data_IF_113505361516
#
_entry.id   IF_113505361516
#
_cell.length_a   1.000
_cell.length_b   1.000
_cell.length_c   1.000
_cell.angle_alpha   90.00
_cell.angle_beta   90.00
_cell.angle_gamma   90.00
#
_symmetry.space_group_name_H-M   'P 1'
#
loop_
_entity.id
_entity.type
_entity.pdbx_description
1 polymer ?
#
# COMPACT_ATOMS: atom_id res chain seq x y z
N UNK A 1 -74.79 69.15 4.65
CA UNK A 1 -73.57 69.72 5.36
C UNK A 1 -73.11 68.88 5.87
N UNK A 2 -72.39 68.40 5.79
CA UNK A 2 -71.56 67.34 6.32
C UNK A 2 -69.89 67.54 5.83
N UNK A 3 -68.58 68.19 6.19
CA UNK A 3 -68.18 68.11 5.90
C UNK A 3 -67.25 66.37 6.15
N UNK A 4 -66.90 66.54 4.70
CA UNK A 4 -65.67 65.39 4.54
C UNK A 4 -64.07 65.90 5.12
N UNK A 5 -63.82 65.56 6.05
CA UNK A 5 -62.44 65.92 6.87
C UNK A 5 -61.16 64.82 5.72
N UNK A 6 -61.08 66.02 5.25
CA UNK A 6 -59.71 65.20 4.52
C UNK A 6 -58.48 65.49 5.39
N UNK A 7 -57.88 64.41 6.13
CA UNK A 7 -56.99 64.14 6.21
C UNK A 7 -55.60 64.09 5.47
N UNK A 8 -54.45 65.06 5.55
CA UNK A 8 -53.71 65.26 4.86
C UNK A 8 -53.04 63.63 4.15
N UNK A 9 -52.69 63.99 2.87
CA UNK A 9 -52.17 62.81 2.09
C UNK A 9 -50.71 63.36 1.90
N UNK A 10 -49.91 62.40 3.05
CA UNK A 10 -48.21 62.25 3.12
C UNK A 10 -47.44 62.61 1.81
N UNK A 11 -46.82 63.42 1.95
CA UNK A 11 -46.01 63.29 0.83
C UNK A 11 -45.66 62.10 0.38
N UNK A 12 -45.29 62.09 -1.47
CA UNK A 12 -44.86 61.27 -1.79
C UNK A 12 -43.06 61.01 -1.16
N UNK A 13 -42.56 61.66 -0.81
CA UNK A 13 -41.26 62.01 0.00
C UNK A 13 -41.12 61.03 1.60
N UNK A 14 -42.03 61.49 1.68
CA UNK A 14 -42.34 61.05 3.57
C UNK A 14 -42.90 59.14 3.35
N UNK A 15 -43.65 58.57 2.08
CA UNK A 15 -43.70 57.26 1.95
C UNK A 15 -42.63 56.75 1.34
N UNK A 16 -41.39 57.21 0.77
CA UNK A 16 -40.22 57.18 0.46
C UNK A 16 -39.33 56.79 1.40
N UNK A 17 -39.45 57.74 2.17
CA UNK A 17 -38.49 57.79 3.63
C UNK A 17 -39.03 56.92 4.46
N UNK A 18 -39.98 56.60 4.20
CA UNK A 18 -40.54 55.30 5.22
C UNK A 18 -40.16 54.16 4.70
N UNK A 19 -40.31 53.55 3.45
CA UNK A 19 -39.68 52.86 2.59
C UNK A 19 -38.22 52.73 2.81
N UNK A 20 -37.46 53.64 2.57
CA UNK A 20 -36.26 53.20 3.11
C UNK A 20 -35.58 53.08 4.36
N UNK A 21 -36.27 53.20 5.39
CA UNK A 21 -35.94 53.35 6.61
C UNK A 21 -36.47 51.53 7.45
N UNK A 22 -37.84 51.99 6.58
CA UNK A 22 -38.21 49.23 6.91
C UNK A 22 -37.10 48.90 6.24
N UNK A 23 -36.34 49.05 4.56
CA UNK A 23 -35.19 48.40 4.21
C UNK A 23 -34.11 48.48 4.97
N UNK A 24 -33.82 49.95 5.53
CA UNK A 24 -32.39 49.79 6.00
C UNK A 24 -32.60 48.84 7.66
N UNK A 25 -33.79 48.72 8.23
CA UNK A 25 -34.10 47.91 9.22
C UNK A 25 -34.28 46.69 9.13
N UNK A 26 -34.40 46.17 7.59
CA UNK A 26 -34.42 44.57 7.33
C UNK A 26 -32.85 44.56 6.62
N UNK A 27 -32.06 45.29 6.13
CA UNK A 27 -31.04 45.14 5.56
C UNK A 27 -29.65 44.58 6.69
N UNK A 28 -30.15 45.22 8.10
CA UNK A 28 -29.01 44.66 9.00
C UNK A 28 -29.25 43.10 9.16
N UNK A 29 -30.25 42.57 9.76
CA UNK A 29 -30.86 41.38 9.81
C UNK A 29 -30.51 40.31 8.91
N UNK A 30 -30.54 40.58 7.77
CA UNK A 30 -29.79 39.99 6.28
C UNK A 30 -28.59 39.68 6.25
N UNK A 31 -28.16 40.52 6.60
CA UNK A 31 -26.44 41.42 6.74
C UNK A 31 -25.73 40.05 7.58
N UNK A 32 -26.33 40.23 8.66
CA UNK A 32 -25.97 39.52 9.93
C UNK A 32 -26.13 37.72 9.77
N UNK A 33 -27.23 37.60 9.16
CA UNK A 33 -27.62 36.22 8.61
C UNK A 33 -26.82 35.89 7.48
N UNK A 34 -26.33 36.51 6.43
CA UNK A 34 -25.18 36.45 5.75
C UNK A 34 -24.19 36.17 6.18
N UNK A 35 -23.89 37.28 6.89
CA UNK A 35 -21.70 37.38 7.93
C UNK A 35 -22.36 35.62 8.54
N UNK A 36 -23.54 35.17 9.12
CA UNK A 36 -23.05 34.00 9.83
C UNK A 36 -23.10 32.78 9.11
N UNK A 37 -23.70 32.71 7.47
CA UNK A 37 -23.64 31.58 6.69
C UNK A 37 -22.11 31.63 5.94
N UNK A 38 -22.15 32.65 6.08
CA UNK A 38 -20.11 32.59 5.20
C UNK A 38 -19.61 31.87 6.31
N UNK A 39 -19.50 32.66 7.76
CA UNK A 39 -18.26 32.03 8.74
C UNK A 39 -19.07 30.56 8.85
N UNK A 40 -20.17 30.20 8.94
CA UNK A 40 -20.37 29.01 9.11
C UNK A 40 -19.97 27.74 8.18
N UNK A 41 -19.87 28.56 6.55
CA UNK A 41 -19.00 27.63 5.41
C UNK A 41 -18.09 27.84 5.29
N UNK A 42 -17.22 29.24 6.03
CA UNK A 42 -15.77 29.03 6.09
C UNK A 42 -15.21 27.91 6.90
N UNK A 43 -16.08 28.12 7.95
CA UNK A 43 -15.83 27.47 9.77
C UNK A 43 -15.94 25.35 8.78
N UNK A 44 -16.57 24.96 8.01
CA UNK A 44 -16.86 23.52 7.96
C UNK A 44 -15.76 23.17 7.03
N UNK A 45 -15.49 24.17 5.41
CA UNK A 45 -14.50 24.50 4.80
C UNK A 45 -12.83 24.18 5.81
N UNK A 46 -12.48 24.63 6.71
CA UNK A 46 -11.36 24.78 7.31
C UNK A 46 -11.30 23.67 8.18
N UNK A 47 -13.15 23.21 9.15
CA UNK A 47 -12.17 21.86 9.59
C UNK A 47 -12.29 20.84 9.22
N UNK A 48 -13.07 20.66 7.73
CA UNK A 48 -12.93 19.81 6.54
C UNK A 48 -11.43 19.97 6.32
N UNK A 49 -10.94 20.72 5.97
CA UNK A 49 -9.05 20.95 5.69
C UNK A 49 -8.16 20.44 6.83
N UNK A 50 -8.79 20.79 7.98
CA UNK A 50 -7.97 20.38 9.11
C UNK A 50 -7.98 18.59 9.37
N UNK A 51 -9.25 17.88 8.90
CA UNK A 51 -9.77 16.49 9.19
C UNK A 51 -8.63 15.90 8.12
N UNK A 52 -8.55 16.65 7.21
CA UNK A 52 -7.96 16.16 5.80
C UNK A 52 -6.23 15.94 6.58
N UNK A 53 -5.62 17.02 6.84
CA UNK A 53 -4.20 17.58 7.74
C UNK A 53 -3.83 16.59 8.45
N UNK A 54 -4.84 16.10 9.57
CA UNK A 54 -4.70 14.67 10.35
C UNK A 54 -4.46 13.84 9.98
N UNK A 55 -5.88 13.53 8.78
CA UNK A 55 -5.39 12.31 7.95
C UNK A 55 -4.00 11.61 7.57
N UNK A 56 -3.58 13.09 6.62
CA UNK A 56 -2.03 12.80 5.74
C UNK A 56 -1.29 12.52 7.12
N UNK A 57 -0.96 13.52 8.29
CA UNK A 57 -0.55 13.65 9.28
C UNK A 57 -0.11 12.32 9.96
N UNK A 58 -1.52 11.64 10.01
CA UNK A 58 -1.16 10.16 10.66
C UNK A 58 -0.68 9.24 9.76
N UNK A 59 -0.86 9.30 8.32
CA UNK A 59 -0.46 8.74 7.39
C UNK A 59 1.19 8.87 7.37
N UNK A 60 1.14 9.82 7.28
CA UNK A 60 2.64 10.16 7.46
C UNK A 60 3.33 9.69 8.56
N UNK A 61 3.21 9.60 9.84
CA UNK A 61 3.61 9.00 10.68
C UNK A 61 4.00 7.69 11.41
N UNK A 62 2.62 7.19 10.69
CA UNK A 62 3.10 5.87 10.83
C UNK A 62 3.33 4.93 9.62
N UNK A 63 3.33 5.81 8.59
CA UNK A 63 3.69 5.06 7.00
C UNK A 63 5.26 5.45 6.95
N UNK A 64 5.94 6.30 7.30
CA UNK A 64 7.15 6.79 7.20
C UNK A 64 8.55 6.16 7.44
N UNK A 65 8.69 5.69 8.98
CA UNK A 65 9.57 4.85 9.94
C UNK A 65 9.26 3.39 8.99
N UNK A 66 8.34 2.47 7.95
CA UNK A 66 8.26 1.60 7.54
C UNK A 66 9.76 1.51 6.28
N UNK A 67 9.84 2.46 5.77
CA UNK A 67 11.28 2.64 4.59
C UNK A 67 12.18 2.63 5.90
N UNK A 68 12.52 2.41 7.16
CA UNK A 68 13.66 2.28 7.72
C UNK A 68 13.79 0.88 8.96
N UNK A 69 14.69 0.24 8.65
CA UNK A 69 14.54 -1.40 9.37
C UNK A 69 15.67 -1.34 9.68
N UNK A 70 15.30 -2.16 11.07
CA UNK A 70 17.20 -2.46 11.63
C UNK A 70 17.77 -3.89 10.77
N UNK A 71 18.87 -3.44 10.42
CA UNK A 71 19.89 -5.03 9.45
C UNK A 71 20.90 -5.10 10.47
N UNK A 72 21.77 -6.24 10.01
CA UNK A 72 22.60 -7.08 11.00
C UNK A 72 23.91 -7.00 9.48
N UNK A 73 24.82 -5.79 9.69
CA UNK A 73 25.75 -6.50 8.47
C UNK A 73 26.71 -7.53 8.95
N UNK A 74 27.11 -8.50 8.41
CA UNK A 74 27.70 -9.71 9.24
C UNK A 74 28.31 -10.69 8.17
N UNK A 75 29.70 -10.90 8.49
CA UNK A 75 30.49 -11.75 7.76
C UNK A 75 29.36 -13.44 7.30
N UNK A 76 29.14 -13.76 6.03
CA UNK A 76 28.68 -14.94 5.70
C UNK A 76 29.64 -16.27 4.87
N UNK A 77 30.29 -16.71 6.03
CA UNK A 77 30.72 -18.02 5.25
C UNK A 77 29.54 -19.36 4.60
N UNK A 78 29.92 -19.20 3.33
CA UNK A 78 29.04 -20.07 2.52
C UNK A 78 30.22 -21.01 2.23
N UNK A 79 29.60 -22.07 3.47
CA UNK A 79 30.42 -23.32 3.60
C UNK A 79 29.93 -24.48 2.89
N UNK A 80 30.91 -25.24 2.45
CA UNK A 80 30.79 -26.18 1.00
C UNK A 80 30.16 -27.22 1.58
N UNK A 81 30.59 -27.80 3.08
CA UNK A 81 30.12 -28.83 3.43
C UNK A 81 28.40 -28.55 3.72
N UNK A 82 28.05 -27.96 3.93
CA UNK A 82 26.41 -27.04 3.91
C UNK A 82 25.93 -26.81 2.53
N UNK A 83 26.41 -26.55 1.51
CA UNK A 83 26.01 -26.39 0.46
C UNK A 83 26.05 -27.55 -0.69
N UNK A 84 25.66 -28.71 -0.26
CA UNK A 84 26.51 -29.82 -1.00
C UNK A 84 25.54 -30.02 -2.63
N UNK A 85 25.85 -28.91 -3.21
CA UNK A 85 25.18 -29.44 -4.82
C UNK A 85 25.75 -29.32 -5.62
N UNK A 86 26.17 -30.17 -7.05
CA UNK A 86 26.60 -30.06 -8.12
C UNK A 86 26.96 -29.16 -8.50
N UNK A 87 27.92 -28.74 -9.93
CA UNK A 87 28.50 -27.82 -10.49
C UNK A 87 27.05 -27.00 -11.21
N UNK A 88 27.25 -26.21 -11.41
CA UNK A 88 25.57 -25.51 -11.51
C UNK A 88 26.04 -25.62 -13.50
N UNK A 89 25.18 -26.43 -14.28
CA UNK A 89 25.06 -27.00 -15.64
C UNK A 89 25.45 -25.82 -16.36
N UNK A 90 26.18 -25.87 -17.19
CA UNK A 90 26.56 -24.72 -18.75
C UNK A 90 26.07 -25.81 -19.66
N UNK A 91 25.58 -25.13 -20.82
CA UNK A 91 25.00 -25.83 -22.28
C UNK A 91 25.82 -26.22 -22.82
N UNK A 92 26.33 -27.48 -22.75
CA UNK A 92 27.16 -27.35 -24.36
C UNK A 92 27.14 -27.74 -25.45
N UNK A 93 27.61 -27.86 -25.92
CA UNK A 93 27.60 -27.62 -27.77
C UNK A 93 26.79 -28.63 -28.24
N UNK A 94 26.54 -29.49 -27.43
CA UNK A 94 25.48 -30.92 -28.59
C UNK A 94 24.48 -30.95 -27.66
N UNK A 95 24.17 -29.87 -26.83
CA UNK A 95 22.91 -30.69 -25.82
C UNK A 95 21.82 -29.55 -26.07
N UNK A 96 20.66 -30.29 -26.43
CA UNK A 96 19.16 -29.95 -26.41
C UNK A 96 18.81 -28.77 -25.20
N UNK A 97 17.95 -27.68 -25.56
CA UNK A 97 17.39 -26.50 -24.84
C UNK A 97 16.74 -27.39 -23.99
N UNK A 98 15.93 -28.39 -24.00
CA UNK A 98 15.16 -29.39 -23.31
C UNK A 98 15.77 -29.37 -22.26
N UNK A 99 17.07 -30.43 -22.75
CA UNK A 99 17.79 -31.01 -21.44
C UNK A 99 18.57 -30.08 -20.59
N UNK A 100 18.82 -29.07 -21.53
CA UNK A 100 19.73 -28.01 -20.48
C UNK A 100 18.81 -27.43 -19.16
N UNK A 101 17.44 -27.27 -19.67
CA UNK A 101 16.42 -26.69 -18.85
C UNK A 101 16.34 -27.35 -17.83
N UNK A 102 16.00 -29.05 -17.97
CA UNK A 102 16.00 -29.93 -17.06
C UNK A 102 16.90 -30.02 -15.82
N UNK A 103 18.13 -30.22 -16.64
CA UNK A 103 19.25 -29.94 -15.61
C UNK A 103 19.56 -28.70 -14.79
N UNK A 104 19.45 -27.75 -15.35
CA UNK A 104 18.93 -26.55 -14.94
C UNK A 104 17.99 -26.06 -13.55
N UNK A 105 16.90 -26.75 -14.00
CA UNK A 105 15.79 -26.86 -12.77
C UNK A 105 16.00 -28.00 -11.93
N UNK A 106 17.05 -28.95 -12.33
CA UNK A 106 17.25 -30.23 -11.44
C UNK A 106 18.25 -29.32 -10.08
N UNK A 107 19.00 -29.00 -10.57
CA UNK A 107 20.45 -27.94 -9.96
C UNK A 107 19.41 -27.18 -8.72
N UNK A 108 18.71 -25.86 -9.41
CA UNK A 108 17.90 -25.14 -8.64
C UNK A 108 16.97 -25.73 -8.01
N UNK A 109 16.45 -27.01 -7.85
CA UNK A 109 15.96 -27.80 -6.65
C UNK A 109 16.51 -27.90 -5.80
N UNK A 110 17.89 -28.57 -5.79
CA UNK A 110 18.77 -28.87 -5.05
C UNK A 110 19.25 -28.13 -4.30
N UNK A 111 19.49 -26.74 -4.81
CA UNK A 111 19.77 -25.62 -3.89
C UNK A 111 18.80 -24.97 -3.27
N UNK A 112 17.37 -24.62 -3.65
CA UNK A 112 16.41 -24.89 -2.79
C UNK A 112 15.83 -25.76 -1.68
N UNK A 113 16.86 -26.96 -1.41
CA UNK A 113 16.83 -27.40 -0.32
C UNK A 113 17.88 -27.79 0.62
N UNK A 114 18.94 -26.72 0.30
CA UNK A 114 19.76 -26.68 1.30
C UNK A 114 19.44 -25.77 2.59
N UNK A 115 20.18 -26.28 3.33
CA UNK A 115 19.64 -25.65 4.72
C UNK A 115 20.38 -24.27 5.08
N UNK A 116 19.71 -23.25 4.46
CA UNK A 116 20.22 -22.40 4.66
C UNK A 116 20.48 -21.28 5.88
N UNK A 117 19.30 -21.56 6.78
CA UNK A 117 19.30 -21.31 8.75
C UNK A 117 20.78 -21.73 8.92
N UNK A 118 21.40 -23.16 8.39
CA UNK A 118 22.98 -23.06 9.31
C UNK A 118 23.94 -21.99 8.76
N UNK A 119 23.88 -21.39 7.85
CA UNK A 119 25.04 -20.22 7.85
C UNK A 119 24.25 -19.27 8.24
N UNK A 120 23.14 -18.73 8.28
CA UNK A 120 22.78 -17.67 9.26
C UNK A 120 23.11 -18.37 10.22
N UNK A 121 22.34 -19.03 11.20
CA UNK A 121 22.88 -19.25 12.72
C UNK A 121 24.04 -18.90 13.01
N UNK A 122 25.22 -19.90 12.33
CA UNK A 122 26.40 -19.44 12.29
C UNK A 122 27.08 -18.09 11.86
N UNK A 123 26.74 -17.10 11.21
CA UNK A 123 26.59 -15.52 11.21
C UNK A 123 26.59 -14.90 12.24
N UNK A 124 25.13 -15.32 12.77
CA UNK A 124 24.56 -14.45 13.74
C UNK A 124 25.43 -14.89 15.40
N UNK A 125 25.71 -15.92 15.25
CA UNK A 125 26.40 -16.80 16.21
C UNK A 125 28.00 -15.94 16.29
N UNK A 126 28.91 -16.06 15.22
CA UNK A 126 30.05 -15.07 15.08
C UNK A 126 29.71 -14.01 14.85
N UNK A 127 28.58 -13.21 15.06
CA UNK A 127 28.56 -12.01 14.81
C UNK A 127 28.81 -11.45 15.84
N UNK A 128 28.63 -12.13 17.72
CA UNK A 128 28.29 -11.54 18.84
C UNK A 128 29.14 -12.68 19.66
N UNK A 129 30.69 -13.65 19.64
CA UNK A 129 30.97 -14.43 20.53
C UNK A 129 30.85 -14.45 21.98
N UNK A 130 30.71 -13.02 22.49
CA UNK A 130 30.58 -13.04 23.80
C UNK A 130 29.22 -13.20 24.21
N UNK A 131 28.11 -13.40 23.26
CA UNK A 131 26.45 -13.32 23.93
C UNK A 131 26.22 -14.77 23.67
N UNK A 132 26.15 -15.77 24.39
CA UNK A 132 25.50 -17.30 24.12
C UNK A 132 24.18 -17.13 23.29
N UNK A 133 23.49 -17.73 22.22
CA UNK A 133 22.45 -17.39 21.29
C UNK A 133 22.18 -18.74 20.84
N UNK A 134 21.16 -19.55 21.25
CA UNK A 134 21.07 -20.92 20.63
C UNK A 134 19.85 -20.96 19.46
N UNK A 135 20.40 -21.87 18.65
CA UNK A 135 19.86 -22.26 17.43
C UNK A 135 18.75 -21.58 17.02
N UNK A 136 17.66 -21.72 17.53
CA UNK A 136 16.03 -21.25 17.53
C UNK A 136 16.44 -19.77 17.93
N UNK A 137 16.71 -19.16 18.71
CA UNK A 137 16.64 -17.78 19.16
C UNK A 137 17.36 -17.13 18.08
N UNK A 138 18.88 -17.70 17.40
CA UNK A 138 19.32 -16.81 16.15
C UNK A 138 19.00 -16.49 15.06
N UNK A 139 18.19 -18.14 14.57
CA UNK A 139 16.93 -17.79 13.81
C UNK A 139 15.69 -17.18 13.55
N UNK A 140 15.79 -16.73 14.98
CA UNK A 140 14.38 -15.63 15.46
C UNK A 140 14.35 -14.32 14.98
N UNK A 141 15.85 -14.02 15.19
CA UNK A 141 16.24 -12.39 15.06
C UNK A 141 16.84 -11.90 13.76
N UNK A 142 16.43 -13.22 12.59
CA UNK A 142 17.12 -12.56 11.48
C UNK A 142 15.92 -12.75 10.51
N UNK A 143 15.37 -12.10 9.73
CA UNK A 143 14.04 -12.23 8.88
C UNK A 143 14.03 -13.80 7.63
N UNK A 144 12.97 -14.20 7.92
CA UNK A 144 13.45 -15.69 7.23
C UNK A 144 13.54 -16.01 5.60
N UNK A 145 13.32 -14.81 4.93
CA UNK A 145 13.87 -13.91 3.58
C UNK A 145 14.73 -14.62 3.52
N UNK A 146 16.25 -14.15 4.52
CA UNK A 146 17.30 -13.96 4.34
C UNK A 146 17.88 -15.15 3.75
N UNK A 147 16.88 -16.35 3.76
CA UNK A 147 17.49 -17.97 3.56
C UNK A 147 17.13 -17.79 1.61
N UNK A 148 16.45 -17.10 1.22
CA UNK A 148 16.62 -17.09 -0.43
C UNK A 148 17.26 -15.88 -0.50
N UNK A 149 17.54 -14.87 -0.36
CA UNK A 149 18.96 -14.44 -0.28
C UNK A 149 19.59 -14.85 -0.62
N UNK A 150 20.23 -15.44 0.44
CA UNK A 150 21.25 -16.37 0.30
C UNK A 150 21.15 -17.59 -0.68
N UNK A 151 20.68 -18.15 -1.03
CA UNK A 151 20.21 -19.17 -1.79
C UNK A 151 20.49 -18.28 -3.42
N UNK A 152 19.63 -17.45 -3.87
CA UNK A 152 19.85 -16.58 -4.85
C UNK A 152 21.43 -15.67 -5.14
N UNK A 153 22.10 -15.56 -4.24
CA UNK A 153 23.53 -15.11 -4.37
C UNK A 153 24.05 -15.84 -4.57
N UNK A 154 24.11 -17.39 -4.39
CA UNK A 154 24.97 -18.65 -4.90
C UNK A 154 24.30 -19.56 -5.87
N UNK A 155 22.85 -18.66 -6.28
CA UNK A 155 22.21 -19.03 -8.13
C UNK A 155 22.97 -18.66 -9.05
N UNK A 156 22.87 -17.25 -8.34
CA UNK A 156 23.75 -15.91 -9.51
C UNK A 156 25.52 -16.25 -9.96
N UNK A 157 25.95 -16.46 -8.37
CA UNK A 157 27.51 -16.60 -8.28
C UNK A 157 27.72 -17.89 -7.60
N UNK A 158 27.90 -18.45 -8.33
CA UNK A 158 28.45 -20.47 -7.95
C UNK A 158 30.13 -20.12 -6.79
N UNK A 159 30.76 -19.65 -7.89
CA UNK A 159 31.77 -19.33 -6.89
C UNK A 159 32.04 -18.42 -5.40
N UNK A 160 31.02 -17.94 -5.04
CA UNK A 160 30.75 -17.75 -3.06
C UNK A 160 30.79 -19.07 -2.87
N UNK A 161 30.76 -20.38 -3.04
CA UNK A 161 31.03 -21.68 -2.37
C UNK A 161 32.58 -21.61 -1.76
N UNK A 162 32.36 -21.51 -0.77
CA UNK A 162 33.86 -21.87 0.11
C UNK A 162 33.97 -20.30 0.22
N UNK A 163 33.71 -18.91 0.04
CA UNK A 163 34.08 -17.90 0.52
C UNK A 163 33.30 -17.07 1.68
N UNK A 164 33.97 -16.17 2.50
CA UNK A 164 32.80 -15.49 3.50
C UNK A 164 33.40 -14.21 3.12
N UNK A 165 32.18 -13.66 2.69
CA UNK A 165 31.33 -12.50 2.02
C UNK A 165 30.41 -11.59 3.64
N UNK A 166 31.14 -9.98 3.55
CA UNK A 166 29.86 -9.29 4.05
C UNK A 166 28.34 -9.52 3.49
N UNK A 167 27.40 -9.84 4.03
CA UNK A 167 25.95 -9.54 3.88
C UNK A 167 25.33 -9.34 4.78
N UNK A 168 24.12 -8.27 4.18
CA UNK A 168 23.20 -7.00 4.94
C UNK A 168 22.14 -8.31 5.32
N UNK A 169 21.95 -8.39 6.44
CA UNK A 169 20.52 -9.28 6.71
C UNK A 169 19.57 -8.48 7.66
N UNK A 170 18.38 -8.90 7.32
CA UNK A 170 17.06 -7.73 7.42
C UNK A 170 16.98 -8.47 8.96
N UNK A 171 16.68 -7.83 9.69
CA UNK A 171 16.32 -8.39 10.95
C UNK A 171 14.99 -8.85 11.31
N UNK A 172 14.36 -9.71 12.14
CA UNK A 172 13.00 -10.32 11.82
C UNK A 172 12.06 -9.22 12.01
N UNK A 173 10.66 -9.09 12.04
CA UNK A 173 9.75 -8.19 12.17
C UNK A 173 9.91 -7.90 14.02
N UNK A 174 9.86 -9.03 14.80
CA UNK A 174 9.71 -9.26 16.05
C UNK A 174 11.27 -8.62 16.42
N UNK A 175 12.53 -8.80 15.82
CA UNK A 175 13.76 -7.48 15.97
C UNK A 175 13.81 -6.81 15.84
N UNK A 176 12.83 -6.40 14.31
CA UNK A 176 13.10 -5.13 14.17
C UNK A 176 11.77 -3.96 14.99
N UNK A 177 10.92 -4.73 15.56
CA UNK A 177 10.09 -4.04 16.29
C UNK A 177 10.85 -4.25 17.71
N UNK A 178 11.59 -5.06 18.78
CA UNK A 178 12.37 -4.61 19.68
C UNK A 178 13.64 -3.63 19.50
N UNK A 179 13.89 -4.04 18.21
CA UNK A 179 15.04 -2.61 18.43
C UNK A 179 14.72 -1.19 18.10
N UNK A 180 13.10 -1.06 17.65
CA UNK A 180 12.83 0.25 17.48
C UNK A 180 12.14 0.27 19.28
N UNK A 181 12.16 -0.43 19.92
CA UNK A 181 11.41 0.27 21.13
C UNK A 181 9.83 -0.26 21.23
N UNK A 182 9.02 -0.98 20.16
CA UNK A 182 7.79 -0.79 19.91
C UNK A 182 7.47 -2.14 21.00
N UNK A 183 8.17 -3.09 21.41
CA UNK A 183 7.98 -4.18 22.22
C UNK A 183 8.19 -3.06 23.83
N UNK A 184 7.35 -3.09 24.88
CA UNK A 184 7.87 -2.19 25.80
C UNK A 184 8.67 -3.83 27.12
N UNK A 185 9.48 -3.18 27.19
CA UNK A 185 10.75 -3.99 28.02
C UNK A 185 10.12 -4.12 29.65
N UNK A 186 9.35 -3.41 30.34
CA UNK A 186 8.74 -3.60 31.39
C UNK A 186 7.66 -5.18 30.97
N UNK A 187 7.43 -5.41 30.40
CA UNK A 187 6.10 -6.57 30.21
C UNK A 187 7.19 -7.95 30.71
N UNK A 188 6.18 -8.80 31.03
CA UNK A 188 7.11 -10.30 31.24
C UNK A 188 7.31 -11.08 30.00
N UNK A 189 8.46 -11.68 30.21
CA UNK A 189 9.22 -12.21 28.92
C UNK A 189 8.09 -13.17 28.14
N UNK A 190 6.86 -13.97 28.21
CA UNK A 190 6.31 -14.58 27.79
C UNK A 190 5.45 -13.68 27.02
N UNK A 191 5.42 -12.10 27.25
CA UNK A 191 4.98 -11.43 25.90
C UNK A 191 5.71 -10.37 25.17
N UNK A 192 7.06 -10.77 25.24
CA UNK A 192 8.30 -9.97 24.61
C UNK A 192 8.04 -10.44 22.67
N UNK A 193 7.50 -11.46 22.69
CA UNK A 193 7.67 -12.10 21.39
C UNK A 193 9.01 -12.91 21.06
N UNK A 194 10.32 -12.75 21.29
CA UNK A 194 11.46 -12.89 21.59
C UNK A 194 11.71 -13.23 22.93
N UNK A 195 12.72 -14.35 22.64
CA UNK A 195 13.48 -15.32 23.93
C UNK A 195 14.38 -13.93 24.59
N UNK A 196 14.95 -14.16 25.59
CA UNK A 196 15.98 -13.54 26.16
C UNK A 196 16.93 -13.48 25.92
N UNK A 197 17.55 -14.53 25.61
CA UNK A 197 19.06 -14.93 24.38
C UNK A 197 18.93 -13.79 23.00
N UNK A 198 17.94 -14.01 22.53
CA UNK A 198 17.25 -13.33 21.22
C UNK A 198 17.56 -11.19 21.30
N UNK A 199 17.23 -11.34 22.40
CA UNK A 199 17.03 -9.94 23.07
C UNK A 199 18.14 -8.89 23.57
N UNK A 200 18.80 -9.57 24.20
CA UNK A 200 20.18 -9.57 24.88
C UNK A 200 21.03 -9.44 23.75
N UNK A 201 20.84 -10.33 22.78
CA UNK A 201 21.68 -10.24 21.37
C UNK A 201 21.57 -9.69 20.75
N UNK A 202 20.62 -8.75 20.22
CA UNK A 202 20.18 -7.68 19.56
C UNK A 202 20.63 -5.97 19.98
N UNK A 203 20.53 -6.32 21.52
CA UNK A 203 20.86 -5.19 22.48
C UNK A 203 22.30 -4.99 22.23
N UNK A 204 22.81 -6.00 22.62
CA UNK A 204 24.35 -6.17 22.63
C UNK A 204 25.23 -5.16 20.89
N UNK A 205 24.41 -6.26 20.37
CA UNK A 205 24.84 -5.47 18.69
C UNK A 205 24.10 -4.11 18.11
N UNK A 206 23.35 -3.56 18.58
CA UNK A 206 22.75 -2.40 18.65
C UNK A 206 23.89 -1.57 19.25
N UNK A 207 24.33 -1.66 20.34
CA UNK A 207 25.23 -0.66 21.10
C UNK A 207 26.69 -1.16 20.25
N UNK A 208 26.92 -1.94 19.85
CA UNK A 208 28.53 -2.19 18.83
C UNK A 208 28.14 -1.54 17.63
N UNK A 209 27.03 -1.04 17.04
CA UNK A 209 26.92 -0.68 15.92
C UNK A 209 26.76 -1.82 14.25
N UNK A 210 26.65 -2.83 14.99
CA UNK A 210 27.03 -3.80 13.89
C UNK A 210 25.11 -4.33 13.49
N UNK A 211 24.40 -3.97 14.37
CA UNK A 211 22.67 -3.74 14.35
C UNK A 211 22.37 -2.36 13.96
N UNK A 212 21.93 -1.97 13.35
CA UNK A 212 21.80 -0.54 12.68
C UNK A 212 20.79 0.00 11.66
N UNK A 213 20.00 1.43 11.36
CA UNK A 213 18.97 1.33 10.54
C UNK A 213 19.39 1.77 9.43
N UNK A 214 18.89 0.76 8.56
CA UNK A 214 19.18 0.84 6.93
C UNK A 214 17.90 1.55 6.34
N UNK A 215 18.29 1.90 5.30
CA UNK A 215 16.85 2.28 4.01
C UNK A 215 16.27 0.78 3.54
N UNK A 216 14.90 0.73 4.03
CA UNK A 216 14.44 -0.33 3.01
C UNK A 216 14.22 -0.52 1.66
N UNK A 217 15.19 -0.43 0.50
CA UNK A 217 14.81 -0.08 -0.50
C UNK A 217 14.48 -1.88 -1.17
N UNK A 218 14.20 -3.01 -0.30
CA UNK A 218 13.20 -3.99 -0.92
C UNK A 218 11.35 -3.51 -0.48
N UNK A 219 11.24 -2.95 -0.25
CA UNK A 219 10.33 -2.29 -0.03
C UNK A 219 9.19 -2.04 -1.27
N UNK A 220 10.15 -1.38 -2.49
CA UNK A 220 9.73 -1.32 -4.12
C UNK A 220 9.98 -2.51 -4.57
N UNK A 221 11.00 -3.41 -4.25
CA UNK A 221 11.06 -4.49 -4.98
C UNK A 221 10.38 -5.76 -5.20
N UNK A 222 10.64 -6.05 -3.82
CA UNK A 222 9.84 -7.13 -3.46
C UNK A 222 8.20 -7.37 -3.25
N UNK A 223 8.06 -8.19 -3.40
CA UNK A 223 6.36 -8.88 -3.20
C UNK A 223 5.80 -8.63 -1.93
N UNK A 224 4.30 -9.10 -1.63
CA UNK A 224 3.90 -9.20 -0.51
C UNK A 224 4.47 -10.44 0.15
N UNK A 225 4.69 -10.96 1.19
CA UNK A 225 5.26 -12.23 2.27
C UNK A 225 4.60 -12.08 3.42
N UNK A 226 3.52 -13.18 3.40
CA UNK A 226 3.18 -13.43 4.82
C UNK A 226 4.22 -14.27 5.67
N UNK A 227 4.92 -15.03 5.04
CA UNK A 227 5.93 -15.88 5.90
C UNK A 227 7.47 -15.11 6.66
N UNK A 228 7.75 -13.64 5.53
CA UNK A 228 8.57 -12.71 5.94
C UNK A 228 8.28 -11.83 5.89
N UNK A 229 7.43 -10.98 7.05
CA UNK A 229 6.98 -9.73 7.15
C UNK A 229 7.67 -8.52 7.12
N UNK A 230 9.00 -8.53 7.90
CA UNK A 230 9.84 -7.86 7.30
C UNK A 230 10.33 -7.19 6.17
N UNK A 231 10.67 -8.31 5.30
CA UNK A 231 11.40 -8.20 3.55
C UNK A 231 9.97 -8.04 2.74
N UNK A 232 8.55 -8.06 3.66
CA UNK A 232 7.63 -7.69 2.80
C UNK A 232 7.71 -6.66 1.88
N UNK A 233 7.07 -6.54 0.63
CA UNK A 233 7.42 -5.32 -0.30
C UNK A 233 5.97 -4.71 -1.04
N UNK A 234 5.89 -3.67 -1.93
CA UNK A 234 4.40 -3.12 -2.38
C UNK A 234 4.98 -3.81 -3.69
N UNK A 235 6.25 -4.02 -4.57
CA UNK A 235 6.19 -4.01 -6.17
C UNK A 235 4.83 -4.92 -6.64
N UNK A 236 4.15 -5.72 -5.90
CA UNK A 236 3.44 -6.79 -6.31
C UNK A 236 1.68 -5.64 -6.58
N UNK A 237 1.71 -5.23 -5.74
CA UNK A 237 0.76 -4.08 -5.41
C UNK A 237 0.01 -2.89 -6.62
N UNK A 238 1.97 -2.32 -6.51
CA UNK A 238 1.79 -0.67 -7.42
C UNK A 238 1.59 -1.92 -9.22
N UNK A 239 2.21 -2.90 -9.50
CA UNK A 239 2.02 -3.31 -10.53
C UNK A 239 0.84 -3.80 -10.76
N UNK A 240 0.55 -4.40 -9.86
CA UNK A 240 -1.42 -4.92 -10.16
C UNK A 240 -2.45 -3.53 -10.01
N UNK A 241 -1.92 -2.67 -9.47
CA UNK A 241 -2.51 -1.65 -9.58
C UNK A 241 -1.99 -0.74 -10.99
N UNK A 242 -1.49 -0.81 -11.35
CA UNK A 242 -0.79 -0.24 -12.96
C UNK A 242 -1.86 -0.53 -14.15
N UNK A 243 -1.44 -2.40 -13.98
CA UNK A 243 -2.22 -3.11 -14.67
C UNK A 243 -3.75 -2.61 -14.83
N UNK A 244 -4.76 -2.66 -13.62
CA UNK A 244 -5.66 -2.60 -13.57
C UNK A 244 -6.27 -1.19 -13.96
N UNK A 245 -5.04 -0.18 -14.15
CA UNK A 245 -5.53 1.10 -14.64
C UNK A 245 -5.25 1.42 -16.09
N UNK A 246 -4.41 0.51 -16.91
CA UNK A 246 -4.06 0.14 -18.29
C UNK A 246 -5.52 -0.24 -18.60
N UNK A 247 -5.74 -1.66 -18.15
CA UNK A 247 -7.12 -1.63 -18.58
C UNK A 247 -8.70 -1.14 -18.55
N UNK A 248 -8.55 0.06 -17.43
CA UNK A 248 -9.22 1.00 -17.35
C UNK A 248 -9.16 1.91 -18.17
N UNK A 249 -8.22 2.72 -18.71
CA UNK A 249 -8.24 3.64 -19.52
C UNK A 249 -8.43 2.87 -21.19
N UNK A 250 -7.53 1.68 -21.54
CA UNK A 250 -8.10 1.03 -23.06
C UNK A 250 -9.67 0.56 -23.12
N UNK A 251 -10.42 0.19 -22.28
CA UNK A 251 -11.61 -0.29 -22.11
C UNK A 251 -12.79 1.81 -21.98
N UNK A 252 -13.16 2.33 -20.50
CA UNK A 252 -13.70 2.80 -20.00
C UNK A 252 -13.62 3.85 -20.97
N UNK A 253 -12.24 4.63 -21.04
CA UNK A 253 -11.74 6.01 -22.31
C UNK A 253 -12.38 5.82 -23.39
N UNK A 254 -12.36 4.36 -24.30
CA UNK A 254 -12.79 4.74 -25.66
C UNK A 254 -14.27 4.32 -25.54
N UNK A 255 -14.74 3.14 -24.63
CA UNK A 255 -16.02 3.10 -24.80
C UNK A 255 -16.93 4.65 -24.19
N UNK A 256 -16.55 4.75 -23.12
CA UNK A 256 -17.08 6.09 -22.13
C UNK A 256 -17.48 7.52 -23.56
N UNK A 257 -16.19 7.71 -24.45
CA UNK A 257 -15.84 9.53 -25.07
C UNK A 257 -16.60 8.48 -26.24
N UNK A 258 -16.95 7.32 -26.83
CA UNK A 258 -17.63 7.04 -28.18
C UNK A 258 -18.71 7.10 -27.85
N UNK A 259 -19.39 6.14 -26.20
CA UNK A 259 -20.79 6.45 -26.20
C UNK A 259 -21.53 7.79 -26.10
N UNK A 260 -20.55 8.55 -25.29
CA UNK A 260 -20.83 10.33 -24.92
C UNK A 260 -21.45 11.30 -26.35
N UNK A 261 -20.22 10.52 -27.55
CA UNK A 261 -20.35 11.27 -28.62
C UNK A 261 -21.20 10.82 -29.71
N UNK A 262 -21.72 9.82 -29.43
CA UNK A 262 -23.05 8.81 -30.12
C UNK A 262 -24.16 9.94 -29.58
N UNK A 263 -24.16 9.42 -28.65
CA UNK A 263 -25.81 9.93 -27.76
C UNK A 263 -25.92 11.74 -27.72
N UNK A 264 -24.84 12.28 -28.01
CA UNK A 264 -24.64 13.52 -27.65
C UNK A 264 -24.95 14.29 -29.43
N UNK A 265 -23.99 13.78 -30.12
CA UNK A 265 -23.78 14.32 -31.72
C UNK A 265 -25.06 13.48 -32.81
N UNK A 266 -24.86 12.01 -32.75
CA UNK A 266 -25.56 11.02 -33.45
C UNK A 266 -27.06 10.45 -32.82
N UNK A 267 -27.29 10.72 -31.95
CA UNK A 267 -28.49 9.75 -31.67
C UNK A 267 -29.76 10.52 -31.75
N UNK A 268 -30.57 9.55 -32.09
CA UNK A 268 -32.26 10.70 -32.58
C UNK A 268 -32.78 10.51 -30.94
N UNK A 269 -33.51 11.87 -31.07
CA UNK A 269 -34.66 11.99 -29.78
C UNK A 269 -35.47 11.13 -29.72
N UNK A 270 -35.63 9.64 -28.97
CA UNK A 270 -36.54 8.91 -29.70
C UNK A 270 -37.02 8.01 -28.28
N UNK A 271 -37.44 7.17 -27.98
CA UNK A 271 -37.90 6.45 -27.00
C UNK A 271 -36.81 5.74 -26.46
N UNK A 272 -35.97 5.14 -27.25
CA UNK A 272 -34.73 4.50 -26.74
C UNK A 272 -33.64 5.20 -26.64
N UNK A 273 -33.34 6.64 -27.05
CA UNK A 273 -32.39 7.68 -26.34
C UNK A 273 -32.79 7.80 -25.38
N UNK A 274 -34.11 7.95 -24.98
CA UNK A 274 -34.80 8.29 -23.98
C UNK A 274 -34.28 7.34 -22.39
N UNK A 275 -34.56 6.04 -22.85
CA UNK A 275 -34.83 4.69 -22.43
C UNK A 275 -32.82 4.65 -21.82
N UNK A 276 -32.12 4.62 -22.44
CA UNK A 276 -30.73 4.69 -22.46
C UNK A 276 -30.41 5.54 -21.20
N UNK A 277 -30.13 7.32 -21.61
CA UNK A 277 -30.33 8.59 -20.48
C UNK A 277 -30.75 8.20 -19.32
N UNK A 278 -32.07 7.66 -19.07
CA UNK A 278 -32.56 7.64 -17.87
C UNK A 278 -31.78 6.68 -17.04
N UNK A 279 -31.28 5.14 -17.88
CA UNK A 279 -30.52 4.44 -17.45
C UNK A 279 -29.31 4.43 -16.95
N UNK A 280 -28.61 5.37 -17.16
CA UNK A 280 -26.93 5.76 -17.26
C UNK A 280 -27.30 6.64 -16.03
N UNK A 281 -28.19 7.54 -16.08
CA UNK A 281 -28.34 8.84 -14.61
C UNK A 281 -29.04 7.73 -13.69
N UNK A 282 -29.38 6.67 -13.51
CA UNK A 282 -29.37 5.59 -12.33
C UNK A 282 -28.54 4.91 -12.01
N UNK A 283 -27.35 4.68 -13.44
CA UNK A 283 -26.88 3.23 -12.71
C UNK A 283 -25.35 4.71 -12.28
N UNK A 284 -25.66 6.13 -13.01
CA UNK A 284 -24.28 6.48 -11.82
C UNK A 284 -24.34 7.23 -10.84
N UNK A 285 -26.11 7.01 -10.34
CA UNK A 285 -26.67 6.87 -8.75
C UNK A 285 -25.99 5.38 -7.93
N UNK A 286 -26.28 4.77 -8.31
CA UNK A 286 -25.66 3.11 -7.79
C UNK A 286 -24.67 3.58 -6.63
N UNK A 287 -24.61 2.98 -5.63
CA UNK A 287 -23.62 3.11 -5.19
C UNK A 287 -22.30 1.79 -5.16
N UNK A 288 -21.19 2.27 -5.13
CA UNK A 288 -19.63 1.19 -5.36
C UNK A 288 -19.56 -0.39 -5.38
N UNK A 289 -20.04 0.04 -4.13
CA UNK A 289 -20.16 -1.62 -3.76
C UNK A 289 -21.13 -2.68 -4.30
N UNK A 290 -21.81 -2.23 -4.88
CA UNK A 290 -23.05 -2.63 -6.10
C UNK A 290 -22.32 -3.25 -7.15
N UNK A 291 -21.95 -2.29 -8.24
CA UNK A 291 -20.78 -3.05 -9.00
C UNK A 291 -19.85 -3.85 -8.76
N UNK A 292 -19.19 -3.57 -7.70
CA UNK A 292 -18.11 -4.54 -7.27
C UNK A 292 -18.46 -6.15 -6.69
N UNK A 293 -20.20 -6.28 -6.33
CA UNK A 293 -20.41 -7.74 -6.41
C UNK A 293 -20.84 -7.84 -7.57
N UNK A 294 -21.96 -7.20 -8.18
CA UNK A 294 -21.72 -7.28 -9.92
C UNK A 294 -21.00 -8.08 -10.79
N UNK A 295 -19.80 -7.14 -10.49
CA UNK A 295 -18.15 -7.89 -11.15
C UNK A 295 -18.16 -8.82 -10.67
N UNK A 296 -18.06 -9.22 -9.17
CA UNK A 296 -17.74 -10.39 -8.98
C UNK A 296 -18.41 -11.80 -9.80
N UNK A 297 -19.52 -11.60 -9.68
CA UNK A 297 -20.72 -12.62 -9.97
C UNK A 297 -20.63 -12.80 -11.45
N UNK A 298 -20.57 -11.30 -12.32
CA UNK A 298 -20.05 -11.99 -13.82
C UNK A 298 -18.88 -12.25 -14.22
N UNK A 299 -17.96 -11.81 -13.78
CA UNK A 299 -16.50 -12.05 -13.96
C UNK A 299 -15.94 -13.43 -13.77
N UNK A 300 -16.29 -13.32 -12.20
CA UNK A 300 -15.47 -14.31 -11.43
C UNK A 300 -16.55 -16.03 -11.80
N UNK A 301 -17.55 -15.34 -10.79
CA UNK A 301 -18.73 -16.79 -11.28
C UNK A 301 -19.29 -17.26 -12.47
N UNK A 302 -19.23 -16.26 -13.41
CA UNK A 302 -20.07 -16.74 -14.47
C UNK A 302 -18.94 -17.23 -15.65
N UNK A 303 -18.06 -16.02 -15.81
CA UNK A 303 -16.73 -16.49 -16.94
C UNK A 303 -15.28 -16.73 -16.31
N UNK A 304 -15.62 -17.07 -14.91
CA UNK A 304 -14.84 -18.01 -14.40
C UNK A 304 -13.06 -17.76 -14.69
N UNK A 305 -12.96 -15.74 -14.41
CA UNK A 305 -11.87 -15.57 -14.08
C UNK A 305 -10.97 -15.56 -13.23
N UNK A 306 -9.86 -15.62 -13.21
CA UNK A 306 -9.13 -15.49 -12.00
C UNK A 306 -9.85 -14.39 -11.04
N UNK A 307 -9.93 -15.01 -9.43
CA UNK A 307 -9.39 -14.07 -8.92
C UNK A 307 -8.38 -13.01 -8.33
N UNK A 308 -8.71 -11.99 -7.84
CA UNK A 308 -7.18 -11.16 -7.67
C UNK A 308 -6.69 -10.56 -9.05
N UNK A 309 -7.02 -10.79 -10.15
CA UNK A 309 -6.90 -10.76 -11.40
C UNK A 309 -6.80 -9.57 -11.57
N UNK A 310 -5.55 -8.30 -11.65
CA UNK A 310 -5.72 -6.48 -12.75
C UNK A 310 -6.90 -6.45 -13.14
N UNK A 311 -7.43 -7.56 -14.22
CA UNK A 311 -8.10 -7.73 -15.29
C UNK A 311 -9.33 -7.49 -14.78
N UNK A 312 -9.81 -8.39 -13.88
CA UNK A 312 -11.08 -8.25 -13.62
C UNK A 312 -11.69 -6.94 -12.55
N UNK A 313 -10.15 -6.72 -12.25
CA UNK A 313 -10.53 -5.02 -10.94
C UNK A 313 -10.95 -4.22 -12.28
N UNK A 314 -10.10 -3.99 -13.80
CA UNK A 314 -10.10 -3.00 -14.34
C UNK A 314 -11.13 -3.42 -15.04
N UNK A 315 -12.02 -4.73 -15.22
CA UNK A 315 -13.23 -4.80 -16.19
C UNK A 315 -14.55 -3.73 -15.40
N UNK A 316 -14.37 -4.67 -13.95
CA UNK A 316 -15.52 -3.52 -13.05
C UNK A 316 -15.24 -2.54 -12.97
N UNK A 317 -14.05 -1.71 -12.60
CA UNK A 317 -13.88 0.16 -12.82
C UNK A 317 -14.35 0.48 -14.44
N UNK A 318 -14.58 -0.80 -15.30
CA UNK A 318 -14.90 -0.11 -16.57
C UNK A 318 -16.65 0.06 -16.55
N UNK A 319 -17.03 -1.32 -15.92
CA UNK A 319 -18.66 -1.01 -15.79
C UNK A 319 -19.19 0.12 -14.66
N UNK A 320 -18.19 0.78 -14.03
CA UNK A 320 -19.12 1.77 -12.89
C UNK A 320 -18.39 3.47 -14.14
#
# INVERSE_FOLDING_TARGET
MTAIDTAPAGSAADENARRRAQIRRSLTRRNRAETRFRLLGLGSALAAMAFVAVLFGNILSHGLPAFWQYTLDAEVTFDAAVIRVPERPVQGADQSDAEFRAAMLSWQRRLAMVNWNRLIVASVQAAAPGQQIDDRAAVSVIDSGVRFVLRDMVADNPALIGQTVPVRMLLSADGDNWAKGRISRDLPDARQQLSRPARDWIDSLMAQGTVHRAFAWHIFTNVDSRTSPASAGLAGAFVGSLYMMIVVILLAVPIGVASAIYLEEFAPRNRATDLIEVNINNLAAVPSIVFGLLGAAVFINIFHLPFSAPLVGGLVLTLM
#
